data_IF_062137526887
#
_entry.id   IF_062137526887
#
_cell.length_a   1.000
_cell.length_b   1.000
_cell.length_c   1.000
_cell.angle_alpha   90.00
_cell.angle_beta   90.00
_cell.angle_gamma   90.00
#
_symmetry.space_group_name_H-M   'P 1'
#
loop_
_entity.id
_entity.type
_entity.pdbx_description
1 polymer ?
#
# COMPACT_ATOMS: atom_id res chain seq x y z
N UNK A 1 -22.88 15.18 11.37
CA UNK A 1 -21.76 15.67 11.89
C UNK A 1 -20.88 16.76 11.03
N UNK A 2 -19.99 15.61 9.89
CA UNK A 2 -19.08 16.36 9.05
C UNK A 2 -19.11 17.25 8.42
N UNK A 3 -20.81 17.77 7.64
CA UNK A 3 -21.25 18.75 7.02
C UNK A 3 -21.33 20.00 7.80
N UNK A 4 -21.57 20.26 9.03
CA UNK A 4 -21.92 20.95 10.33
C UNK A 4 -20.40 21.48 10.86
N UNK A 5 -19.66 20.59 10.66
CA UNK A 5 -17.87 21.08 10.83
C UNK A 5 -16.90 21.50 9.79
N UNK A 6 -17.49 21.21 8.25
CA UNK A 6 -16.55 22.26 7.41
C UNK A 6 -17.11 23.48 7.15
N UNK A 7 -18.47 23.25 7.36
CA UNK A 7 -19.18 24.56 7.38
C UNK A 7 -18.55 25.77 8.55
N UNK A 8 -18.27 25.37 9.83
CA UNK A 8 -17.88 25.83 11.07
C UNK A 8 -16.24 26.09 10.69
N UNK A 9 -15.52 25.19 10.20
CA UNK A 9 -14.14 24.94 10.51
C UNK A 9 -13.37 24.66 9.35
N UNK A 10 -14.33 24.99 8.23
CA UNK A 10 -13.22 24.93 6.45
C UNK A 10 -13.33 23.37 6.38
N UNK A 11 -12.98 23.76 4.75
CA UNK A 11 -12.55 22.48 3.81
C UNK A 11 -11.76 21.83 4.26
N UNK A 12 -10.85 21.69 5.17
CA UNK A 12 -10.06 21.17 6.14
C UNK A 12 -10.19 20.20 6.86
N UNK A 13 -11.22 20.72 7.82
CA UNK A 13 -12.16 19.48 8.83
C UNK A 13 -12.93 18.19 7.95
N UNK A 14 -12.44 18.11 6.39
CA UNK A 14 -12.92 17.38 5.93
C UNK A 14 -12.04 15.84 5.92
N UNK A 15 -12.45 14.46 6.52
CA UNK A 15 -11.71 13.22 6.80
C UNK A 15 -11.48 12.75 8.07
N UNK A 16 -11.75 13.74 8.94
CA UNK A 16 -11.66 13.63 10.17
C UNK A 16 -12.29 12.64 11.22
N UNK A 17 -13.47 11.90 10.38
CA UNK A 17 -13.62 10.47 10.63
C UNK A 17 -12.35 8.84 10.65
N UNK A 18 -11.41 9.56 10.74
CA UNK A 18 -10.02 8.53 10.51
C UNK A 18 -9.45 8.55 12.46
N UNK A 19 -10.26 7.59 12.78
CA UNK A 19 -9.36 7.56 14.13
C UNK A 19 -8.69 6.46 14.67
N UNK A 20 -7.80 6.40 15.54
CA UNK A 20 -7.16 5.16 16.17
C UNK A 20 -7.35 4.08 16.60
N UNK A 21 -8.87 4.08 17.01
CA UNK A 21 -9.32 2.39 17.44
C UNK A 21 -10.72 2.37 17.23
N UNK A 22 -11.17 3.24 15.77
CA UNK A 22 -12.22 3.13 15.28
C UNK A 22 -13.22 3.83 14.11
N UNK A 23 -13.06 3.39 12.91
CA UNK A 23 -13.11 3.65 11.73
C UNK A 23 -13.58 3.03 10.85
N UNK A 24 -14.21 3.10 9.50
CA UNK A 24 -14.47 2.15 8.27
C UNK A 24 -12.96 1.54 8.08
N UNK A 25 -12.12 2.66 8.41
CA UNK A 25 -10.30 1.97 8.18
C UNK A 25 -9.83 2.25 9.27
N UNK A 26 -9.66 2.07 10.34
CA UNK A 26 -8.38 2.30 11.77
C UNK A 26 -7.24 2.33 11.35
N UNK A 27 -6.56 2.77 12.30
CA UNK A 27 -5.19 3.45 12.23
C UNK A 27 -5.19 4.99 11.59
N UNK A 28 -5.73 5.92 11.90
CA UNK A 28 -6.03 7.25 11.92
C UNK A 28 -5.17 7.87 12.62
N UNK A 29 -5.24 9.26 12.75
CA UNK A 29 -4.31 9.70 14.08
C UNK A 29 -4.89 10.38 14.37
N UNK A 30 -6.05 10.38 14.55
CA UNK A 30 -7.05 10.97 15.70
C UNK A 30 -7.36 9.63 17.21
N UNK A 31 -6.95 10.20 18.09
CA UNK A 31 -7.15 9.55 18.77
C UNK A 31 -8.34 9.74 20.52
N UNK A 32 -8.95 10.94 20.39
CA UNK A 32 -9.50 11.43 21.23
C UNK A 32 -11.11 10.81 20.79
N UNK A 33 -11.19 10.56 19.86
CA UNK A 33 -12.22 10.50 19.17
C UNK A 33 -12.37 8.74 18.71
N UNK A 34 -13.44 7.63 19.26
CA UNK A 34 -13.39 6.25 19.36
C UNK A 34 -14.67 6.21 18.82
N UNK A 35 -16.03 6.29 19.32
CA UNK A 35 -17.19 5.85 18.14
C UNK A 35 -18.26 7.04 19.00
N UNK A 36 -19.69 6.82 18.35
CA UNK A 36 -20.41 7.47 19.06
C UNK A 36 -20.84 7.49 20.35
N UNK A 37 -20.94 5.79 20.43
CA UNK A 37 -21.39 4.89 21.57
C UNK A 37 -20.13 5.65 22.67
N UNK A 38 -19.22 5.88 22.71
CA UNK A 38 -18.21 5.62 23.54
C UNK A 38 -17.67 7.27 23.96
N UNK A 39 -17.88 7.89 22.99
CA UNK A 39 -17.43 9.59 22.72
C UNK A 39 -18.50 10.12 23.17
N UNK A 40 -19.76 10.29 22.52
CA UNK A 40 -21.30 10.77 23.14
C UNK A 40 -21.58 10.91 24.75
N UNK A 41 -20.87 11.70 25.11
CA UNK A 41 -21.68 11.78 27.10
C UNK A 41 -22.73 12.79 26.99
N UNK A 42 -21.56 13.57 28.21
CA UNK A 42 -22.54 15.12 28.05
C UNK A 42 -22.65 15.93 26.76
N UNK A 43 -23.27 17.11 26.69
CA UNK A 43 -22.83 17.82 25.80
C UNK A 43 -21.33 18.63 25.63
N UNK A 44 -20.99 18.85 27.26
CA UNK A 44 -19.76 19.64 27.33
C UNK A 44 -18.44 18.63 27.13
N UNK A 45 -18.66 17.34 27.74
CA UNK A 45 -17.84 16.42 27.41
C UNK A 45 -17.61 15.91 25.88
N UNK A 46 -18.40 15.44 25.06
CA UNK A 46 -18.82 15.27 23.40
C UNK A 46 -17.88 16.73 22.80
N UNK A 47 -18.18 17.87 23.40
CA UNK A 47 -17.67 19.03 22.52
C UNK A 47 -16.28 19.03 22.92
N UNK A 48 -15.21 18.75 24.31
CA UNK A 48 -14.70 18.86 24.05
C UNK A 48 -13.69 17.83 23.78
N UNK A 49 -13.85 16.33 23.61
CA UNK A 49 -13.52 15.35 22.39
C UNK A 49 -13.95 15.98 21.22
N UNK A 50 -14.44 16.49 20.83
CA UNK A 50 -14.83 16.97 19.16
C UNK A 50 -14.02 17.93 19.04
N UNK A 51 -13.87 19.38 19.73
CA UNK A 51 -12.77 19.84 19.52
C UNK A 51 -10.72 19.26 19.90
N UNK A 52 -10.69 18.42 20.79
CA UNK A 52 -9.38 17.80 20.85
C UNK A 52 -9.24 17.17 19.49
N UNK A 53 -10.20 16.11 19.34
CA UNK A 53 -9.99 15.45 18.21
C UNK A 53 -9.72 15.96 16.50
N UNK A 54 -10.26 17.30 16.62
CA UNK A 54 -10.18 18.33 15.47
C UNK A 54 -9.05 18.96 15.51
N UNK A 55 -8.29 19.22 16.42
CA UNK A 55 -6.83 19.41 16.64
C UNK A 55 -5.83 18.59 16.78
N UNK A 56 -5.84 17.14 16.57
CA UNK A 56 -5.16 16.20 16.34
C UNK A 56 -5.16 16.28 14.74
N UNK A 57 -5.86 16.53 14.07
CA UNK A 57 -6.58 16.46 12.65
C UNK A 57 -5.59 17.35 12.08
N UNK A 58 -5.87 18.60 12.59
CA UNK A 58 -5.26 19.58 11.78
C UNK A 58 -3.49 19.52 12.41
N UNK A 59 -2.93 18.90 13.39
CA UNK A 59 -1.73 18.74 13.70
C UNK A 59 -1.01 17.68 12.65
N UNK A 60 -1.79 16.69 12.48
CA UNK A 60 -1.23 15.91 11.03
C UNK A 60 -1.41 16.08 9.77
N UNK A 61 -2.41 17.48 9.44
CA UNK A 61 -2.41 17.52 8.57
C UNK A 61 -1.44 18.69 7.75
N UNK A 62 -1.46 19.33 8.87
CA UNK A 62 -0.23 20.90 9.21
C UNK A 62 1.31 19.70 9.05
N UNK A 63 1.54 19.04 9.79
CA UNK A 63 2.86 18.37 9.80
C UNK A 63 3.14 17.41 8.16
N UNK A 64 1.80 16.80 7.70
CA UNK A 64 1.93 16.85 6.67
C UNK A 64 2.30 17.41 5.73
N UNK A 65 1.62 18.79 5.37
CA UNK A 65 2.09 19.70 4.45
C UNK A 65 3.59 20.04 4.49
N UNK A 66 4.03 20.49 5.95
CA UNK A 66 5.70 20.23 6.23
C UNK A 66 5.94 19.48 5.75
N UNK A 67 5.81 18.12 5.78
CA UNK A 67 6.67 16.90 4.47
C UNK A 67 6.53 17.07 3.37
N UNK A 68 5.49 17.43 2.86
CA UNK A 68 5.63 17.29 1.38
C UNK A 68 6.51 18.98 1.15
N UNK A 69 6.70 20.36 1.96
CA UNK A 69 7.26 20.97 1.74
C UNK A 69 8.66 20.83 1.94
N UNK A 70 9.34 20.06 3.01
CA UNK A 70 10.32 19.40 2.98
C UNK A 70 10.94 18.18 2.28
N UNK A 71 10.18 17.31 2.02
CA UNK A 71 10.60 16.10 0.63
C UNK A 71 9.71 16.69 -0.54
N UNK A 72 9.91 17.59 -1.44
CA UNK A 72 8.57 17.87 -2.24
C UNK A 72 9.22 16.45 -3.39
N UNK A 73 8.29 16.12 -3.72
CA UNK A 73 8.33 14.77 -4.37
C UNK A 73 8.55 15.23 -6.24
N UNK A 74 9.66 15.42 -6.10
CA UNK A 74 10.66 15.97 -7.65
C UNK A 74 10.83 14.82 -8.32
N UNK A 75 10.37 14.59 -8.96
CA UNK A 75 10.76 12.89 -10.13
C UNK A 75 12.33 13.29 -10.25
N UNK A 76 13.18 12.51 -10.31
CA UNK A 76 14.49 12.26 -10.17
C UNK A 76 14.98 12.74 -11.16
N UNK A 77 15.55 14.34 -11.78
CA UNK A 77 15.44 14.22 -13.47
C UNK A 77 16.55 13.22 -13.32
N UNK A 78 16.46 12.74 -15.14
CA UNK A 78 16.89 11.85 -15.74
C UNK A 78 16.85 10.32 -15.60
N UNK A 79 15.75 9.75 -14.71
CA UNK A 79 15.65 7.99 -15.02
C UNK A 79 14.36 8.08 -15.72
N UNK A 80 15.26 8.16 -16.74
CA UNK A 80 14.10 7.47 -18.40
C UNK A 80 13.20 6.17 -17.44
N UNK A 81 11.42 6.55 -18.06
CA UNK A 81 10.52 5.18 -17.31
C UNK A 81 10.94 4.13 -18.58
N UNK A 82 11.58 4.18 -18.97
CA UNK A 82 11.81 2.53 -20.21
C UNK A 82 11.90 1.53 -19.15
N UNK A 83 11.60 0.40 -20.03
CA UNK A 83 11.83 -1.31 -19.62
C UNK A 83 12.82 -1.49 -18.86
N UNK A 84 13.13 -2.16 -18.19
CA UNK A 84 14.66 -2.87 -17.64
C UNK A 84 14.85 -4.14 -17.53
N UNK A 85 15.18 -4.62 -18.09
CA UNK A 85 15.41 -6.28 -18.27
C UNK A 85 16.57 -6.47 -17.31
N UNK A 86 16.05 -6.93 -16.21
CA UNK A 86 17.30 -7.43 -14.91
C UNK A 86 18.14 -8.51 -15.61
N UNK A 87 19.54 -8.95 -15.00
CA UNK A 87 20.33 -9.72 -15.05
C UNK A 87 20.22 -11.14 -14.37
N UNK A 88 19.47 -10.90 -13.16
CA UNK A 88 18.96 -11.65 -12.41
C UNK A 88 17.29 -11.14 -12.18
N UNK A 89 16.76 -12.51 -11.76
CA UNK A 89 15.39 -12.77 -11.43
C UNK A 89 15.38 -12.39 -9.70
N UNK A 90 15.34 -11.16 -9.27
CA UNK A 90 15.35 -10.90 -8.36
C UNK A 90 13.97 -11.09 -6.72
N UNK A 91 13.19 -10.78 -7.75
CA UNK A 91 12.16 -11.67 -6.82
C UNK A 91 11.90 -13.14 -7.04
N UNK A 92 12.16 -13.76 -7.67
CA UNK A 92 11.85 -15.14 -7.58
C UNK A 92 13.39 -15.77 -7.01
N UNK A 93 14.32 -15.22 -6.63
CA UNK A 93 15.72 -15.74 -6.01
C UNK A 93 15.44 -15.58 -4.76
N UNK A 94 14.70 -14.34 -4.40
CA UNK A 94 14.26 -13.49 -3.20
C UNK A 94 12.90 -14.70 -2.88
N UNK A 95 12.16 -15.40 -3.01
CA UNK A 95 10.94 -16.13 -2.93
C UNK A 95 12.20 -17.50 -2.31
N UNK A 96 13.05 -17.92 -3.71
CA UNK A 96 13.66 -19.48 -3.08
C UNK A 96 13.77 -19.26 -2.03
N UNK A 97 15.09 -17.99 -1.65
CA UNK A 97 16.16 -17.57 -0.72
C UNK A 97 14.97 -17.67 0.95
N UNK A 98 14.31 -17.03 0.92
CA UNK A 98 13.19 -16.44 2.02
C UNK A 98 12.43 -16.76 2.11
N UNK A 99 11.21 -16.94 1.56
CA UNK A 99 10.10 -17.89 1.74
C UNK A 99 10.45 -19.54 2.24
N UNK A 100 11.38 -19.62 1.03
CA UNK A 100 12.02 -21.66 0.96
C UNK A 100 12.64 -21.79 2.50
N UNK A 101 13.28 -20.90 2.78
CA UNK A 101 13.94 -21.05 4.29
C UNK A 101 13.03 -21.33 5.28
N UNK A 102 11.62 -21.02 5.03
CA UNK A 102 10.98 -20.98 5.32
C UNK A 102 9.39 -21.93 5.72
N UNK A 103 8.92 -21.89 4.19
CA UNK A 103 8.40 -23.45 3.61
C UNK A 103 8.72 -23.36 2.72
N UNK A 104 9.11 -24.56 2.02
CA UNK A 104 8.79 -24.54 0.58
C UNK A 104 7.52 -25.35 -0.14
N UNK A 105 6.80 -25.36 0.51
CA UNK A 105 5.47 -25.01 -0.54
C UNK A 105 4.75 -23.81 -0.06
N UNK A 106 5.09 -22.97 0.56
CA UNK A 106 4.76 -21.66 0.83
C UNK A 106 5.71 -21.02 -0.79
N UNK A 107 6.50 -20.83 -0.62
CA UNK A 107 7.65 -20.41 -2.09
C UNK A 107 6.53 -21.42 -3.06
N UNK A 108 6.78 -22.14 -3.74
CA UNK A 108 6.05 -22.68 -4.42
C UNK A 108 4.75 -22.00 -5.22
N UNK A 109 3.91 -21.93 -4.12
CA UNK A 109 2.67 -21.28 -4.21
C UNK A 109 3.03 -19.80 -4.24
N UNK A 110 3.95 -19.10 -3.95
CA UNK A 110 4.39 -17.21 -4.10
C UNK A 110 5.21 -17.72 -5.53
N UNK A 111 5.89 -18.50 -6.35
CA UNK A 111 6.57 -18.58 -7.07
C UNK A 111 5.41 -18.58 -8.58
N UNK A 112 4.37 -19.43 -7.66
CA UNK A 112 3.64 -19.86 -9.37
C UNK A 112 2.45 -19.01 -9.38
N UNK A 113 2.12 -17.52 -8.15
CA UNK A 113 1.48 -16.27 -7.92
C UNK A 113 2.51 -15.01 -9.06
N UNK A 114 3.44 -15.21 -8.49
CA UNK A 114 4.33 -14.70 -9.43
C UNK A 114 4.66 -14.76 -11.21
N UNK A 115 4.39 -16.33 -11.42
CA UNK A 115 4.17 -16.31 -12.78
C UNK A 115 2.82 -16.02 -13.35
N UNK A 116 1.71 -16.00 -12.59
CA UNK A 116 0.69 -15.61 -12.87
C UNK A 116 0.36 -14.42 -13.12
N UNK A 117 1.00 -13.79 -12.10
CA UNK A 117 0.97 -12.01 -11.92
C UNK A 117 1.97 -11.58 -13.24
N UNK A 118 2.77 -11.91 -13.74
CA UNK A 118 3.65 -12.01 -14.91
C UNK A 118 2.86 -12.20 -16.24
N UNK A 119 2.42 -13.16 -16.42
CA UNK A 119 1.37 -13.16 -17.64
C UNK A 119 0.22 -12.05 -17.84
N UNK A 120 -0.53 -11.87 -16.57
CA UNK A 120 -1.65 -10.86 -16.40
C UNK A 120 -1.01 -9.53 -16.57
N UNK A 121 0.63 -8.77 -16.01
CA UNK A 121 1.39 -7.73 -16.32
C UNK A 121 1.06 -7.77 -17.90
N UNK A 122 1.52 -9.01 -19.07
CA UNK A 122 2.21 -8.87 -20.24
C UNK A 122 0.57 -9.22 -20.98
N UNK A 123 -0.40 -9.52 -20.60
CA UNK A 123 -1.72 -9.31 -21.53
C UNK A 123 -2.28 -8.14 -21.16
N UNK A 124 -1.92 -6.69 -20.16
CA UNK A 124 -2.45 -5.41 -20.29
C UNK A 124 -3.44 -5.61 -19.09
N UNK A 125 -3.54 -6.36 -17.98
CA UNK A 125 -4.72 -6.85 -17.35
C UNK A 125 -4.36 -5.13 -16.39
N UNK A 126 -5.47 -4.39 -15.84
CA UNK A 126 -5.63 -3.32 -15.13
C UNK A 126 -5.40 -4.10 -13.61
N UNK A 127 -5.09 -3.39 -12.87
CA UNK A 127 -4.64 -4.14 -11.27
C UNK A 127 -5.78 -3.77 -10.47
N UNK A 128 -6.84 -5.07 -10.06
CA UNK A 128 -7.64 -5.10 -9.49
C UNK A 128 -7.93 -6.15 -8.45
N UNK A 129 -8.85 -6.01 -7.41
CA UNK A 129 -8.99 -7.06 -6.23
C UNK A 129 -8.99 -8.93 -6.84
N UNK A 130 -9.72 -8.47 -8.03
CA UNK A 130 -10.06 -10.75 -8.61
C UNK A 130 -8.84 -10.61 -9.27
N UNK A 131 -7.66 -9.65 -9.44
CA UNK A 131 -6.15 -10.24 -9.80
C UNK A 131 -5.67 -10.63 -8.96
N UNK A 132 -5.79 -9.84 -7.14
CA UNK A 132 -4.74 -9.90 -6.06
C UNK A 132 -5.47 -11.40 -5.18
N UNK A 133 -6.95 -11.65 -5.97
CA UNK A 133 -7.74 -12.78 -5.56
C UNK A 133 -6.83 -14.17 -5.94
N UNK A 134 -6.64 -13.82 -7.59
CA UNK A 134 -5.96 -14.85 -8.50
C UNK A 134 -4.86 -15.05 -7.82
N UNK A 135 -3.94 -14.63 -7.81
CA UNK A 135 -2.82 -14.56 -7.36
C UNK A 135 -2.50 -15.07 -5.48
N UNK A 136 -3.64 -14.56 -4.93
CA UNK A 136 -3.78 -14.74 -3.45
C UNK A 136 -4.06 -16.23 -3.03
N UNK A 137 -4.91 -17.20 -4.21
CA UNK A 137 -5.25 -18.39 -4.24
C UNK A 137 -4.00 -19.35 -4.29
N UNK A 138 -2.61 -19.14 -5.13
CA UNK A 138 -1.89 -19.53 -5.22
C UNK A 138 -0.91 -19.80 -3.80
N UNK A 139 -0.63 -18.38 -3.19
CA UNK A 139 0.19 -17.54 -2.18
C UNK A 139 -0.73 -18.52 -1.02
N UNK A 140 -1.33 -18.60 -0.77
CA UNK A 140 -2.44 -19.36 0.30
C UNK A 140 -2.49 -20.90 0.03
N UNK A 141 -2.30 -21.64 -1.00
CA UNK A 141 -2.52 -22.72 -1.75
C UNK A 141 -4.05 -22.93 -1.07
N UNK A 142 -4.79 -22.66 -1.65
CA UNK A 142 -6.40 -22.81 -1.87
C UNK A 142 -6.83 -23.55 -2.67
N UNK A 143 -8.18 -24.27 -2.29
CA UNK A 143 -8.62 -24.85 -3.49
C UNK A 143 -9.50 -23.87 -4.42
N UNK A 144 -9.91 -22.94 -3.87
CA UNK A 144 -11.16 -21.82 -4.35
C UNK A 144 -9.98 -20.10 -4.06
N UNK A 145 -10.39 -19.01 -4.79
CA UNK A 145 -9.44 -17.44 -4.50
C UNK A 145 -10.12 -17.39 -3.37
N UNK A 146 -9.41 -16.87 -2.16
CA UNK A 146 -10.05 -16.54 -1.15
C UNK A 146 -10.75 -15.35 -1.07
N UNK A 147 -12.02 -15.12 -0.36
CA UNK A 147 -12.53 -13.92 -0.70
C UNK A 147 -12.09 -12.76 0.51
N UNK A 148 -12.76 -11.39 0.04
CA UNK A 148 -11.79 -10.60 0.79
C UNK A 148 -12.92 -10.70 1.80
N UNK A 149 -11.87 -10.59 3.29
CA UNK A 149 -12.48 -10.60 4.53
C UNK A 149 -13.87 -9.92 4.90
N UNK A 150 -14.33 -10.81 5.65
CA UNK A 150 -15.56 -10.14 6.17
C UNK A 150 -15.51 -9.58 7.40
N UNK A 151 -14.55 -9.91 8.64
CA UNK A 151 -14.21 -9.15 9.67
C UNK A 151 -12.81 -8.29 10.00
N UNK A 152 -12.80 -7.28 10.64
CA UNK A 152 -11.28 -6.55 10.86
C UNK A 152 -10.05 -7.53 11.32
N UNK A 153 -9.58 -7.49 10.22
CA UNK A 153 -8.10 -8.28 10.16
C UNK A 153 -7.00 -7.56 11.35
N UNK A 154 -6.45 -8.57 12.03
CA UNK A 154 -5.13 -8.34 12.99
C UNK A 154 -3.50 -8.46 12.44
N UNK A 155 -3.02 -7.44 12.65
CA UNK A 155 -1.51 -8.01 12.26
C UNK A 155 -0.62 -7.73 13.83
N UNK A 156 0.55 -8.64 13.55
CA UNK A 156 1.63 -8.07 14.36
C UNK A 156 1.17 -8.81 16.05
N UNK A 157 0.40 -9.85 16.04
CA UNK A 157 -0.16 -10.54 16.95
C UNK A 157 -1.46 -9.54 17.77
N UNK A 158 -1.75 -9.02 17.18
CA UNK A 158 -3.07 -8.17 17.94
C UNK A 158 -2.67 -6.58 17.48
N UNK A 159 -1.50 -6.23 18.04
CA UNK A 159 -1.30 -5.00 17.83
C UNK A 159 -1.83 -3.54 16.85
N UNK A 160 -1.84 -3.94 15.44
CA UNK A 160 -2.60 -3.38 14.31
C UNK A 160 -3.54 -4.08 14.01
N UNK A 161 -5.21 -2.70 13.89
CA UNK A 161 -6.62 -3.44 13.96
C UNK A 161 -6.47 -2.49 12.49
N UNK A 162 -7.13 -3.65 11.27
CA UNK A 162 -7.34 -2.86 10.34
C UNK A 162 -9.05 -3.77 10.23
N UNK A 163 -10.09 -2.08 10.18
CA UNK A 163 -11.33 -1.88 9.92
C UNK A 163 -11.57 -2.65 8.92
N UNK A 164 -13.14 -2.40 9.21
CA UNK A 164 -14.01 -2.93 7.65
C UNK A 164 -15.13 -2.47 7.32
N UNK A 165 -15.61 -1.56 7.29
CA UNK A 165 -17.26 -1.14 6.32
C UNK A 165 -17.58 -1.58 4.87
N UNK A 166 -18.86 -1.04 4.92
CA UNK A 166 -19.62 -1.82 3.34
C UNK A 166 -18.94 -1.13 2.23
N UNK A 167 -17.86 -0.60 2.38
CA UNK A 167 -17.65 0.02 0.70
C UNK A 167 -16.10 0.03 0.86
N UNK A 168 -15.34 -1.08 1.76
CA UNK A 168 -14.05 -1.02 1.93
C UNK A 168 -13.67 -1.67 0.28
N UNK A 169 -14.56 -3.04 -0.08
CA UNK A 169 -13.83 -3.38 -0.95
C UNK A 169 -13.66 -2.53 -2.35
N UNK A 170 -14.59 -1.34 -2.85
CA UNK A 170 -14.95 -0.41 -3.44
C UNK A 170 -13.92 0.51 -3.72
N UNK A 171 -13.65 0.88 -2.85
CA UNK A 171 -12.14 1.54 -2.36
C UNK A 171 -10.83 1.10 -2.58
N UNK A 172 -10.81 -0.07 -2.35
CA UNK A 172 -9.49 -0.60 -2.68
C UNK A 172 -9.74 -0.84 -4.18
N UNK A 173 -10.23 -1.33 -4.93
CA UNK A 173 -10.45 -1.18 -6.45
C UNK A 173 -10.29 0.17 -7.13
N UNK A 174 -11.05 1.35 -6.43
CA UNK A 174 -10.46 3.01 -6.99
C UNK A 174 -9.43 3.10 -6.84
N UNK A 175 -8.72 2.99 -5.12
CA UNK A 175 -7.09 2.65 -5.28
C UNK A 175 -6.38 1.95 -6.27
N UNK A 176 -6.45 0.60 -6.44
CA UNK A 176 -5.65 -0.24 -6.96
C UNK A 176 -5.77 0.10 -8.64
N UNK A 177 -7.09 0.84 -8.95
CA UNK A 177 -7.23 1.38 -10.68
C UNK A 177 -6.24 2.96 -10.59
N UNK A 178 -5.86 3.37 -9.79
CA UNK A 178 -5.11 4.96 -9.72
C UNK A 178 -3.75 4.52 -9.73
N UNK A 179 -3.68 3.14 -9.30
CA UNK A 179 -1.92 2.87 -9.78
C UNK A 179 -1.41 2.28 -11.78
N UNK A 180 -2.41 3.02 -11.96
CA UNK A 180 -2.58 2.99 -13.85
C UNK A 180 -1.34 4.37 -13.64
N UNK A 181 -1.28 3.98 -15.27
CA UNK A 181 0.07 5.11 -15.81
C UNK A 181 -1.33 6.12 -16.61
N UNK A 182 -2.60 5.90 -16.05
CA UNK A 182 -3.62 6.64 -16.57
C UNK A 182 -3.71 8.12 -15.92
N UNK A 183 -3.70 9.31 -16.51
CA UNK A 183 -4.54 10.50 -16.11
C UNK A 183 -3.57 11.74 -16.90
N UNK A 184 -4.00 12.97 -16.41
CA UNK A 184 -3.91 14.31 -16.74
C UNK A 184 -1.82 14.82 -16.73
N UNK A 185 -2.01 14.20 -15.40
CA UNK A 185 -0.72 14.35 -14.54
C UNK A 185 -0.45 13.06 -14.11
N UNK A 186 0.40 12.02 -14.48
CA UNK A 186 0.73 10.78 -14.09
C UNK A 186 1.73 10.66 -13.44
N UNK A 187 1.52 9.77 -12.52
CA UNK A 187 2.51 9.95 -11.10
C UNK A 187 3.58 9.03 -11.69
N UNK A 188 4.67 9.23 -11.33
CA UNK A 188 6.39 8.33 -11.56
C UNK A 188 5.97 6.96 -11.16
N UNK A 189 6.72 5.70 -12.13
CA UNK A 189 6.70 4.66 -11.59
C UNK A 189 6.87 3.97 -10.56
N UNK A 190 7.75 4.22 -9.60
CA UNK A 190 8.03 4.44 -8.30
C UNK A 190 7.07 4.81 -7.17
N UNK A 191 6.39 5.72 -7.30
CA UNK A 191 5.55 6.27 -6.56
C UNK A 191 4.39 5.77 -6.97
N UNK A 192 3.74 5.21 -8.41
CA UNK A 192 3.14 4.17 -8.50
C UNK A 192 3.05 2.61 -7.89
N UNK A 193 4.09 2.11 -8.04
CA UNK A 193 4.53 0.60 -7.42
C UNK A 193 4.47 0.86 -5.70
N UNK A 194 4.81 2.04 -4.93
CA UNK A 194 4.85 2.60 -3.73
C UNK A 194 3.11 1.90 -3.40
N UNK A 195 2.37 3.22 -4.02
CA UNK A 195 0.93 3.26 -3.70
C UNK A 195 0.43 2.24 -3.84
N UNK A 196 0.39 1.45 -4.62
CA UNK A 196 0.05 -0.68 -4.77
C UNK A 196 0.29 -1.32 -4.10
N UNK A 197 1.59 -1.19 -3.08
CA UNK A 197 2.02 -1.79 -2.00
C UNK A 197 1.21 -1.25 -0.87
N UNK A 198 1.09 0.20 -0.43
CA UNK A 198 0.71 0.45 0.39
C UNK A 198 -0.96 0.65 0.70
N UNK A 199 -1.63 0.60 -0.56
CA UNK A 199 -3.25 0.11 -0.72
C UNK A 199 -3.40 -0.95 0.08
N UNK A 200 -2.72 -2.17 -0.29
CA UNK A 200 -2.98 -3.60 -0.25
C UNK A 200 -2.41 -3.62 1.74
N UNK A 201 -1.58 -3.25 1.65
CA UNK A 201 -1.26 -3.35 3.09
C UNK A 201 -2.29 -2.58 3.89
N UNK A 202 -2.65 -1.09 3.92
CA UNK A 202 -3.89 -0.16 4.36
C UNK A 202 -4.98 -0.99 4.36
N UNK A 203 -5.52 -1.78 3.08
CA UNK A 203 -7.09 -2.35 3.46
C UNK A 203 -7.01 -3.67 3.61
N UNK A 204 -5.88 -4.24 3.95
CA UNK A 204 -5.53 -5.17 4.23
C UNK A 204 -6.32 -6.85 3.74
N UNK A 205 -6.72 -6.35 2.71
CA UNK A 205 -8.18 -7.57 1.92
C UNK A 205 -8.27 -9.11 2.30
N UNK A 206 -7.07 -9.63 2.82
CA UNK A 206 -7.17 -10.96 3.18
C UNK A 206 -6.97 -11.63 4.77
N UNK A 207 -7.36 -12.40 5.12
CA UNK A 207 -6.99 -13.13 6.50
C UNK A 207 -6.10 -13.53 6.58
N UNK A 208 -5.19 -13.93 5.84
CA UNK A 208 -3.61 -13.96 6.24
C UNK A 208 -2.78 -13.56 4.50
N UNK A 209 -1.41 -13.62 4.85
CA UNK A 209 -0.69 -13.00 3.44
C UNK A 209 -1.04 -11.95 2.72
N UNK A 210 -1.36 -10.73 3.26
CA UNK A 210 -0.86 -9.93 2.96
C UNK A 210 -0.02 -8.79 2.49
N UNK A 211 1.04 -8.65 3.21
CA UNK A 211 2.43 -8.65 3.02
C UNK A 211 3.22 -9.28 1.29
N UNK A 212 2.81 -10.84 1.30
CA UNK A 212 2.88 -11.65 -0.19
C UNK A 212 1.92 -10.26 -1.44
N UNK A 213 1.11 -10.45 -0.86
CA UNK A 213 -0.12 -9.86 -1.82
C UNK A 213 0.64 -8.71 -2.47
N UNK A 214 0.60 -7.22 -0.92
CA UNK A 214 1.34 -6.10 -1.48
C UNK A 214 2.57 -6.05 -2.16
N UNK A 215 3.55 -7.27 -2.19
CA UNK A 215 4.70 -7.59 -2.69
C UNK A 215 4.18 -7.87 -4.14
N UNK A 216 3.46 -8.72 -4.63
CA UNK A 216 2.95 -8.96 -5.73
C UNK A 216 2.21 -7.54 -6.64
N UNK A 217 1.35 -7.23 -5.93
CA UNK A 217 1.33 -5.40 -6.21
C UNK A 217 2.00 -4.92 -6.86
N UNK A 218 3.04 -4.31 -6.41
CA UNK A 218 4.14 -3.86 -6.54
C UNK A 218 5.05 -4.39 -7.93
N UNK A 219 5.53 -5.55 -7.67
CA UNK A 219 5.77 -6.31 -8.68
C UNK A 219 4.60 -6.39 -9.84
N UNK A 220 3.89 -6.74 -9.81
CA UNK A 220 2.85 -6.20 -11.23
C UNK A 220 2.84 -4.63 -11.70
N UNK A 221 2.95 -3.85 -11.08
CA UNK A 221 2.95 -1.76 -11.25
C UNK A 221 4.32 -1.85 -12.30
N UNK A 222 5.40 -2.69 -12.12
CA UNK A 222 6.68 -2.43 -12.56
C UNK A 222 6.95 -3.15 -13.60
N UNK A 223 6.25 -4.81 -13.69
CA UNK A 223 6.23 -5.66 -14.67
C UNK A 223 5.21 -4.83 -16.17
N UNK A 224 4.03 -4.26 -15.58
CA UNK A 224 2.93 -3.50 -16.56
C UNK A 224 4.07 -2.20 -17.32
N UNK A 225 5.15 -1.79 -16.87
CA UNK A 225 5.62 -0.89 -17.51
C UNK A 225 6.99 -1.67 -17.79
N UNK A 226 6.89 -3.13 -18.21
CA UNK A 226 8.09 -4.24 -18.59
C UNK A 226 9.74 -3.84 -17.61
N UNK A 227 9.53 -3.48 -16.09
CA UNK A 227 10.58 -3.20 -15.47
C UNK A 227 10.34 -4.12 -14.51
N UNK A 228 12.14 -5.10 -14.29
CA UNK A 228 12.08 -6.14 -13.35
C UNK A 228 13.20 -5.41 -12.45
N UNK A 229 13.52 -6.11 -11.58
CA UNK A 229 14.56 -5.55 -10.75
C UNK A 229 15.58 -7.27 -10.64
N UNK A 230 16.62 -6.90 -10.43
CA UNK A 230 17.56 -7.48 -9.92
C UNK A 230 18.14 -8.17 -8.28
N UNK A 231 17.35 -7.19 -7.88
CA UNK A 231 17.15 -7.60 -6.30
C UNK A 231 15.67 -6.82 -5.61
N UNK A 232 15.04 -7.46 -4.73
CA UNK A 232 14.13 -6.78 -3.70
C UNK A 232 14.16 -7.00 -2.27
N UNK A 233 15.45 -7.45 -2.49
CA UNK A 233 15.68 -7.83 -0.85
C UNK A 233 15.29 -6.66 0.51
N UNK A 234 15.42 -5.02 0.27
CA UNK A 234 14.68 -4.27 1.13
C UNK A 234 13.48 -4.03 1.18
N UNK A 235 12.47 -3.96 0.11
CA UNK A 235 11.43 -4.07 -0.66
C UNK A 235 10.64 -5.10 0.42
N UNK A 236 11.58 -6.44 0.73
CA UNK A 236 10.45 -7.39 1.79
C UNK A 236 11.04 -7.09 2.83
N UNK A 237 11.98 -6.93 3.49
CA UNK A 237 12.77 -6.96 4.44
C UNK A 237 12.13 -5.95 6.06
N UNK A 238 11.89 -4.46 5.08
CA UNK A 238 11.49 -3.46 5.79
C UNK A 238 9.62 -3.64 5.80
N UNK A 239 9.58 -3.01 7.05
CA UNK A 239 7.86 -3.28 6.90
C UNK A 239 7.71 -1.41 6.61
N UNK A 240 6.67 -1.14 5.85
CA UNK A 240 6.33 0.44 5.54
C UNK A 240 4.86 0.39 6.20
N UNK A 241 4.46 1.68 7.18
CA UNK A 241 3.67 1.50 7.48
C UNK A 241 2.53 3.12 6.59
N UNK A 242 1.26 2.34 6.17
CA UNK A 242 0.55 3.43 5.00
C UNK A 242 0.05 4.33 5.37
N UNK A 243 0.10 4.06 7.18
CA UNK A 243 -0.46 5.59 7.45
C UNK A 243 0.70 6.58 7.90
N UNK A 244 1.99 6.61 7.76
CA UNK A 244 2.89 7.31 7.73
C UNK A 244 3.58 7.84 6.24
N UNK A 245 3.62 8.85 6.25
CA UNK A 245 4.52 9.87 4.48
C UNK A 245 5.57 9.23 4.70
N UNK A 246 6.27 9.62 6.00
CA UNK A 246 8.36 9.33 5.78
C UNK A 246 8.38 7.68 5.09
N UNK A 247 7.35 6.87 5.16
CA UNK A 247 7.19 5.52 5.08
C UNK A 247 7.02 5.35 3.59
N UNK A 248 6.47 5.76 3.04
CA UNK A 248 5.38 6.07 1.70
C UNK A 248 6.71 6.37 0.66
N UNK A 249 7.50 7.53 1.03
CA UNK A 249 8.48 8.36 0.64
C UNK A 249 9.92 7.52 0.67
N UNK A 250 9.98 6.95 1.70
CA UNK A 250 11.08 6.07 1.72
C UNK A 250 10.92 4.43 0.62
N UNK A 251 9.88 3.89 0.71
CA UNK A 251 8.99 2.70 -0.17
C UNK A 251 9.34 3.15 -1.58
N UNK A 252 9.37 4.89 -2.45
CA UNK A 252 9.12 4.87 -3.38
C UNK A 252 10.98 5.16 -3.95
N UNK A 253 11.69 5.88 -2.67
CA UNK A 253 12.83 5.79 -2.82
C UNK A 253 13.70 4.23 -2.94
N UNK A 254 13.44 3.35 -2.36
CA UNK A 254 14.12 2.19 -2.63
C UNK A 254 13.59 1.50 -4.04
N UNK A 255 12.43 1.51 -3.96
CA UNK A 255 12.26 0.94 -5.44
C UNK A 255 12.95 1.67 -6.59
N UNK A 256 13.46 3.16 -6.81
CA UNK A 256 14.41 3.67 -7.31
C UNK A 256 15.69 3.42 -7.54
N UNK A 257 16.34 3.13 -5.98
CA UNK A 257 17.66 2.60 -5.78
C UNK A 257 17.82 1.19 -6.78
N UNK A 258 17.08 -0.24 -6.33
CA UNK A 258 17.12 -1.15 -7.05
C UNK A 258 17.18 -1.22 -8.58
N UNK A 259 16.01 -0.08 -9.19
CA UNK A 259 15.60 -0.08 -10.46
C UNK A 259 17.16 0.88 -10.62
N UNK A 260 17.81 1.98 -10.78
CA UNK A 260 19.11 2.30 -10.91
C UNK A 260 20.03 1.54 -10.79
N UNK A 261 20.24 0.75 -9.63
CA UNK A 261 21.17 -0.92 -9.58
C UNK A 261 21.12 -1.75 -11.04
N UNK A 262 19.43 -1.68 -10.75
CA UNK A 262 19.35 -2.96 -12.15
C UNK A 262 19.85 -2.41 -13.46
N UNK A 263 19.80 -1.15 -13.37
CA UNK A 263 20.25 -0.16 -14.63
C UNK A 263 22.08 -0.52 -15.07
N UNK A 264 22.37 -0.42 -14.09
CA UNK A 264 24.54 0.11 -13.80
C UNK A 264 24.78 -1.46 -14.14
N UNK A 265 23.91 -2.76 -13.60
CA UNK A 265 24.54 -4.08 -13.61
C UNK A 265 24.63 -4.28 -15.30
N UNK A 266 23.49 -3.77 -16.12
CA UNK A 266 23.54 -4.13 -17.78
C UNK A 266 24.69 -3.47 -18.34
N UNK A 267 24.92 -2.29 -17.93
CA UNK A 267 26.21 -1.59 -18.61
C UNK A 267 27.18 -1.83 -18.14
N UNK A 268 27.61 -2.64 -17.45
CA UNK A 268 28.96 -3.71 -16.74
C UNK A 268 29.28 -4.83 -17.55
N UNK A 269 27.63 -4.89 -17.91
CA UNK A 269 27.82 -6.56 -18.53
C UNK A 269 27.79 -6.38 -19.99
N UNK A 270 28.02 -5.46 -20.99
CA UNK A 270 28.11 -4.85 -22.35
C UNK A 270 29.48 -4.19 -22.66
N UNK A 271 30.35 -4.00 -21.51
CA UNK A 271 31.90 -3.63 -22.13
C UNK A 271 32.54 -4.64 -21.60
#
# INVERSE_FOLDING_TARGET
MSHALVERYGRWAVGWRWAHDEGDFDGGPVGNWCCPRDSITTPEETLARVVAALCEWRGWLESLAGWFEAYPLKAPDGVTDGPVVPARDGAAEDIRAFDGAVDATRADGLLAALEQLRADAARGASLNFELLQGWQQHVLDTAQPPPFRTLPAFAKGGRERYGIGPGTRDRLDACLTESAAGGEQPLPLTARAARAHLDVCFFHPFDDGNARSAFLALVFVLAREGVALNGVSLLRRIAFQAADPQDALMLARYIDVHRADTRRSLGALGS
#
